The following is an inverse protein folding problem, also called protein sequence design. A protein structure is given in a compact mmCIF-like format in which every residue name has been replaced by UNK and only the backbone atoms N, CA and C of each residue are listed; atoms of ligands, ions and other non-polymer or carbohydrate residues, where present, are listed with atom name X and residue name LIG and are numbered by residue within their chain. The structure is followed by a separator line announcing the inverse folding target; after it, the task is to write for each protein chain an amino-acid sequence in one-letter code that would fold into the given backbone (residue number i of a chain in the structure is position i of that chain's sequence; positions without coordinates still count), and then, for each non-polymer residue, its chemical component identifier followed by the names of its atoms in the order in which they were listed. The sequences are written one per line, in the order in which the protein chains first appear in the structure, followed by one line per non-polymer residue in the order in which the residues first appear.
data_IF_445707769689
#
_entry.id   IF_445707769689
#
_cell.length_a   1.000
_cell.length_b   1.000
_cell.length_c   1.000
_cell.angle_alpha   90.00
_cell.angle_beta   90.00
_cell.angle_gamma   90.00
#
_symmetry.space_group_name_H-M   'P 1'
#
loop_
_entity.id
_entity.type
_entity.pdbx_description
1 polymer ?
#
# COMPACT_ATOMS: atom_id res chain seq x y z
N UNK A 1 5.97 2.38 14.46
CA UNK A 1 7.54 2.33 13.56
C UNK A 1 8.28 0.99 14.27
N UNK A 2 8.58 1.73 15.36
CA UNK A 2 10.02 0.90 15.91
C UNK A 2 9.67 -0.95 16.04
N UNK A 3 8.48 -1.07 16.49
CA UNK A 3 7.96 -2.59 16.69
C UNK A 3 8.21 -3.36 14.79
N UNK A 4 7.40 -2.71 14.72
CA UNK A 4 7.26 -2.83 12.98
C UNK A 4 8.75 -3.63 12.04
N UNK A 5 9.37 -2.28 12.62
CA UNK A 5 11.40 -2.68 11.32
C UNK A 5 11.42 -3.58 12.11
N UNK A 6 11.44 -4.35 13.86
CA UNK A 6 11.86 -5.42 14.79
C UNK A 6 11.40 -6.54 14.51
N UNK A 7 9.97 -6.68 13.84
CA UNK A 7 9.33 -7.83 13.09
C UNK A 7 9.77 -8.41 12.00
N UNK A 8 10.51 -6.87 11.07
CA UNK A 8 10.62 -7.21 10.10
C UNK A 8 11.71 -7.95 9.69
N UNK A 9 13.31 -7.57 10.51
CA UNK A 9 14.16 -7.77 10.72
C UNK A 9 14.37 -9.15 11.62
N UNK A 10 13.53 -9.38 11.98
CA UNK A 10 13.46 -11.12 12.60
C UNK A 10 12.61 -12.20 11.92
N UNK A 11 11.83 -11.59 10.79
CA UNK A 11 11.69 -12.69 9.65
C UNK A 11 13.10 -12.79 8.61
N UNK A 12 13.66 -11.55 8.22
CA UNK A 12 14.47 -11.70 7.54
C UNK A 12 15.71 -12.40 7.89
N UNK A 13 16.32 -12.58 9.40
CA UNK A 13 16.83 -12.87 10.14
C UNK A 13 16.80 -15.05 9.59
N UNK A 14 15.73 -15.02 10.09
CA UNK A 14 15.38 -16.60 9.34
C UNK A 14 15.37 -17.18 8.19
N UNK A 15 15.70 -16.09 7.38
CA UNK A 15 15.49 -16.71 5.81
C UNK A 15 17.16 -16.82 5.21
N UNK A 16 17.01 -17.38 3.98
CA UNK A 16 18.33 -17.60 3.37
C UNK A 16 18.69 -16.02 2.61
N UNK A 17 19.52 -16.35 2.68
CA UNK A 17 20.32 -14.68 1.53
C UNK A 17 19.47 -14.70 0.34
N UNK A 18 19.23 -15.71 -0.20
CA UNK A 18 18.81 -15.81 -1.55
C UNK A 18 17.12 -15.57 -0.92
N UNK A 19 16.54 -16.03 0.26
CA UNK A 19 14.53 -15.37 0.53
C UNK A 19 14.85 -13.91 0.89
N UNK A 20 16.04 -13.50 1.22
CA UNK A 20 15.96 -11.89 1.87
C UNK A 20 16.31 -11.10 0.41
N UNK A 21 17.16 -11.52 -0.47
CA UNK A 21 17.08 -10.49 -1.66
C UNK A 21 16.07 -10.40 -2.68
N UNK A 22 15.45 -11.96 -2.78
CA UNK A 22 13.86 -12.21 -3.48
C UNK A 22 12.91 -11.09 -2.84
N UNK A 23 12.60 -10.94 -1.26
CA UNK A 23 11.87 -10.33 -0.65
C UNK A 23 12.00 -8.83 -0.98
N UNK A 24 13.08 -8.51 -1.23
CA UNK A 24 13.75 -7.20 -1.61
C UNK A 24 13.35 -7.02 -2.80
N UNK A 25 13.54 -7.46 -3.39
CA UNK A 25 12.97 -7.56 -4.97
C UNK A 25 11.69 -7.42 -5.22
N UNK A 26 10.85 -7.98 -4.28
CA UNK A 26 8.91 -8.23 -4.39
C UNK A 26 8.98 -6.55 -4.03
N UNK A 27 9.17 -5.80 -3.05
CA UNK A 27 9.04 -4.85 -2.78
C UNK A 27 9.30 -3.21 -3.46
N UNK A 28 10.36 -3.54 -3.80
CA UNK A 28 10.93 -2.78 -4.88
C UNK A 28 9.81 -2.70 -6.61
N UNK A 29 9.79 -4.14 -7.06
CA UNK A 29 8.53 -3.98 -7.90
C UNK A 29 7.47 -3.78 -7.10
N UNK A 30 7.03 -3.77 -5.67
CA UNK A 30 5.57 -3.54 -5.56
C UNK A 30 5.27 -1.76 -5.66
N UNK A 31 6.78 -1.20 -5.42
CA UNK A 31 6.86 0.44 -5.66
C UNK A 31 7.20 0.60 -6.58
N UNK A 32 7.65 0.08 -8.02
CA UNK A 32 7.31 0.25 -9.22
C UNK A 32 5.64 0.49 -9.73
N UNK A 33 5.17 -0.95 -9.69
CA UNK A 33 3.75 -0.87 -9.96
C UNK A 33 3.26 0.44 -9.11
N UNK A 34 3.33 0.71 -8.40
CA UNK A 34 2.70 1.73 -7.65
C UNK A 34 3.26 3.27 -8.55
N UNK A 35 3.68 3.11 -8.64
CA UNK A 35 4.47 4.61 -9.49
C UNK A 35 4.02 4.30 -10.82
N UNK A 36 3.37 3.49 -11.39
CA UNK A 36 2.78 2.85 -12.98
C UNK A 36 1.63 3.45 -12.57
N UNK A 37 0.92 3.37 -11.46
CA UNK A 37 -0.49 3.78 -11.43
C UNK A 37 -0.69 5.12 -10.87
N UNK A 38 0.19 6.12 -10.31
CA UNK A 38 0.43 7.46 -10.23
C UNK A 38 0.72 8.40 -11.03
N UNK A 39 1.59 7.63 -12.22
CA UNK A 39 1.58 8.51 -13.36
C UNK A 39 0.76 8.67 -14.29
N UNK A 40 -0.45 6.91 -13.88
CA UNK A 40 -1.22 7.53 -15.33
C UNK A 40 -2.47 8.19 -14.95
N UNK A 41 -2.80 8.26 -13.57
CA UNK A 41 -3.79 9.22 -12.98
C UNK A 41 -3.11 10.01 -12.11
N UNK A 42 -1.79 10.00 -12.33
CA UNK A 42 -1.38 11.81 -11.46
C UNK A 42 -1.53 12.39 -10.36
N UNK A 43 -1.27 11.37 -9.30
CA UNK A 43 -1.81 10.95 -8.36
C UNK A 43 -0.38 11.17 -7.07
N UNK A 44 -0.25 11.48 -5.94
CA UNK A 44 1.38 11.09 -4.86
C UNK A 44 1.04 9.46 -4.78
N UNK A 45 2.55 9.47 -4.68
CA UNK A 45 3.22 7.76 -4.21
C UNK A 45 2.45 7.64 -2.91
N UNK A 46 2.67 8.04 -2.16
CA UNK A 46 2.10 8.11 -1.04
C UNK A 46 0.56 7.47 -1.02
N UNK A 47 -0.25 8.28 -1.76
CA UNK A 47 -1.82 8.11 -1.75
C UNK A 47 -1.79 6.72 -2.59
N UNK A 48 -1.10 6.58 -3.29
CA UNK A 48 -1.33 5.37 -4.42
C UNK A 48 -1.01 4.01 -3.85
N UNK A 49 -0.01 4.63 -2.97
CA UNK A 49 0.58 2.90 -1.87
C UNK A 49 -0.46 2.38 -0.73
N UNK A 50 -0.88 3.58 -0.14
CA UNK A 50 -2.11 3.52 0.81
C UNK A 50 -3.33 3.04 0.08
N UNK A 51 -3.81 3.51 -0.87
CA UNK A 51 -5.00 2.79 -1.61
C UNK A 51 -4.77 1.91 -1.65
N UNK A 52 -3.45 0.97 -2.07
CA UNK A 52 -3.05 -0.58 -2.43
C UNK A 52 -2.89 -1.19 -0.76
N UNK A 53 -2.47 -0.59 -0.03
CA UNK A 53 -2.62 -1.24 1.42
C UNK A 53 -3.83 -1.24 1.83
N UNK A 54 -4.79 -0.35 1.67
CA UNK A 54 -6.25 -0.58 2.25
C UNK A 54 -7.02 -1.85 1.76
N UNK A 55 -6.83 -2.35 0.41
CA UNK A 55 -7.14 -3.02 -0.52
C UNK A 55 -6.89 -4.55 -0.20
N UNK A 56 -5.22 -4.50 0.38
CA UNK A 56 -4.92 -5.63 0.59
C UNK A 56 -5.37 -6.69 1.15
N UNK A 57 -6.64 -6.62 2.56
CA UNK A 57 -7.04 -7.85 3.04
C UNK A 57 -7.77 -8.78 2.24
N UNK A 58 -7.17 -9.64 1.88
CA UNK A 58 -7.94 -11.04 1.22
C UNK A 58 -7.62 -11.33 -0.03
N UNK A 59 -6.66 -10.35 -0.23
CA UNK A 59 -6.60 -10.30 -2.26
C UNK A 59 -5.06 -10.83 -2.46
N UNK A 60 -4.99 -11.72 -3.81
CA UNK A 60 -3.82 -11.42 -4.25
C UNK A 60 -3.33 -10.21 -4.79
N UNK A 61 -1.89 -10.10 -4.81
CA UNK A 61 -1.30 -9.04 -5.09
C UNK A 61 -1.39 -8.42 -6.58
N UNK A 62 -1.71 -9.41 -7.46
CA UNK A 62 -2.77 -8.52 -8.79
C UNK A 62 -4.05 -8.34 -8.89
N UNK A 63 -4.76 -9.17 -7.85
CA UNK A 63 -6.34 -8.50 -7.34
C UNK A 63 -6.01 -6.66 -6.88
N UNK A 64 -5.15 -7.21 -5.69
CA UNK A 64 -4.92 -5.66 -5.40
C UNK A 64 -4.54 -4.56 -5.98
N UNK A 65 -3.32 -4.75 -6.97
CA UNK A 65 -2.98 -3.63 -8.03
C UNK A 65 -3.94 -3.56 -9.10
N UNK A 66 -5.10 -4.03 -9.30
CA UNK A 66 -5.80 -4.04 -10.14
C UNK A 66 -7.24 -3.45 -9.31
N UNK A 67 -7.34 -3.61 -8.01
CA UNK A 67 -8.77 -2.93 -7.24
C UNK A 67 -8.19 -1.77 -7.29
N UNK A 68 -6.72 -1.28 -6.91
CA UNK A 68 -5.97 0.22 -6.52
C UNK A 68 -6.16 0.81 -8.21
N UNK A 69 -6.01 0.10 -8.88
CA UNK A 69 -5.72 0.78 -10.31
C UNK A 69 -7.17 1.22 -10.53
N UNK A 70 -8.49 0.68 -10.70
CA UNK A 70 -9.66 0.92 -10.95
C UNK A 70 -10.38 1.73 -9.98
N UNK A 71 -10.18 1.94 -8.72
CA UNK A 71 -10.38 3.11 -7.78
C UNK A 71 -9.86 4.34 -8.15
N UNK A 72 -8.78 4.27 -8.31
CA UNK A 72 -7.54 5.39 -8.53
C UNK A 72 -8.40 6.13 -10.26
N UNK A 73 -8.58 5.27 -11.13
CA UNK A 73 -9.01 5.88 -12.18
C UNK A 73 -10.63 5.95 -12.07
N UNK A 74 -11.51 5.48 -11.31
CA UNK A 74 -12.96 6.15 -10.70
C UNK A 74 -13.05 7.43 -10.34
N UNK A 75 -11.62 7.69 -9.15
CA UNK A 75 -11.65 8.70 -8.69
C UNK A 75 -11.22 9.68 -9.59
N UNK A 76 -10.41 9.37 -9.83
CA UNK A 76 -10.11 10.60 -11.05
C UNK A 76 -10.84 10.72 -12.16
N UNK A 77 -11.72 9.90 -12.62
CA UNK A 77 -12.69 10.70 -13.49
C UNK A 77 -14.38 11.35 -13.30
N UNK A 78 -14.41 11.54 -11.61
CA UNK A 78 -15.23 11.77 -10.74
C UNK A 78 -16.48 11.10 -10.56
N UNK A 79 -16.19 9.57 -10.56
CA UNK A 79 -16.95 8.69 -10.02
C UNK A 79 -17.28 8.70 -8.60
N UNK A 80 -18.24 7.56 -8.34
CA UNK A 80 -18.62 7.34 -6.96
C UNK A 80 -18.05 6.56 -6.00
N UNK A 81 -17.75 5.95 -4.63
CA UNK A 81 -17.12 5.06 -3.89
C UNK A 81 -18.20 3.53 -4.35
N UNK A 82 -19.51 3.64 -4.31
CA UNK A 82 -20.35 3.24 -4.91
C UNK A 82 -20.15 1.84 -6.48
N UNK A 83 -19.23 3.00 -7.08
CA UNK A 83 -18.75 2.25 -8.56
C UNK A 83 -17.70 1.59 -8.13
N UNK A 84 -16.88 1.47 -7.48
CA UNK A 84 -15.79 0.36 -6.94
C UNK A 84 -16.78 -0.40 -6.38
N UNK A 85 -15.69 -1.37 -7.17
CA UNK A 85 -16.19 -3.04 -6.74
C UNK A 85 -14.90 -4.11 -6.57
N UNK A 86 -13.96 -3.84 -5.29
CA UNK A 86 -12.57 -4.29 -4.66
C UNK A 86 -13.27 -5.68 -4.51
N UNK A 87 -12.34 -6.90 -4.54
CA UNK A 87 -12.25 -8.22 -4.22
C UNK A 87 -12.03 -7.93 -2.37
N UNK A 88 -12.13 -7.05 -1.74
CA UNK A 88 -11.68 -7.16 -0.35
C UNK A 88 -13.10 -6.68 0.58
N UNK A 89 -13.26 -6.14 1.92
CA UNK A 89 -14.20 -6.00 2.62
C UNK A 89 -14.58 -4.19 2.49
N UNK A 90 -15.33 -4.44 2.33
CA UNK A 90 -16.01 -2.73 2.30
C UNK A 90 -15.60 -1.64 2.97
N UNK A 91 -15.62 -1.99 4.49
CA UNK A 91 -14.65 -1.11 5.30
C UNK A 91 -13.54 -1.06 4.49
N UNK A 92 -12.33 -1.30 4.11
CA UNK A 92 -11.70 -1.45 3.14
C UNK A 92 -11.57 -0.71 1.79
N UNK A 93 -12.74 -0.97 1.36
CA UNK A 93 -13.35 -0.27 0.32
C UNK A 93 -13.06 1.68 0.49
N UNK A 94 -14.00 1.38 1.92
CA UNK A 94 -14.13 3.05 2.21
C UNK A 94 -13.01 3.46 2.80
N UNK A 95 -12.05 3.34 3.16
CA UNK A 95 -10.85 3.38 3.92
C UNK A 95 -9.95 3.65 2.53
N UNK A 96 -10.17 3.21 1.43
CA UNK A 96 -9.23 3.53 0.62
C UNK A 96 -9.87 4.89 -0.41
N UNK A 97 -10.89 4.79 -0.11
CA UNK A 97 -11.59 5.78 -0.70
C UNK A 97 -11.33 7.72 -0.05
N UNK A 98 -11.26 7.16 1.30
CA UNK A 98 -11.25 8.13 2.10
C UNK A 98 -9.78 9.03 1.88
N UNK A 99 -8.74 7.88 1.57
CA UNK A 99 -7.60 8.38 1.23
C UNK A 99 -7.24 9.02 0.16
N UNK A 100 -8.16 8.80 -1.23
CA UNK A 100 -8.42 9.63 -2.21
C UNK A 100 -8.88 10.87 -2.09
N UNK A 101 -10.00 10.89 -1.22
CA UNK A 101 -10.83 12.29 -1.09
C UNK A 101 -10.34 13.10 -0.68
N UNK A 102 -9.03 12.67 0.71
CA UNK A 102 -8.49 13.85 1.71
C UNK A 102 -6.98 13.95 1.44
N UNK A 103 -6.67 13.50 0.47
CA UNK A 103 -5.23 13.95 -0.46
C UNK A 103 -4.12 13.73 0.46
N UNK A 104 -4.32 12.86 1.66
CA UNK A 104 -2.75 13.38 2.76
C UNK A 104 -1.81 14.32 1.93
N UNK A 105 -1.26 15.39 3.19
CA UNK A 105 0.14 15.38 2.48
C UNK A 105 1.35 14.69 2.56
N UNK A 106 1.20 14.07 3.63
CA UNK A 106 2.53 13.18 4.24
C UNK A 106 1.83 11.53 4.76
N UNK A 107 3.55 10.99 4.03
CA UNK A 107 2.67 9.97 4.82
C UNK A 107 2.37 9.29 5.72
N UNK A 108 2.89 9.92 7.01
CA UNK A 108 2.14 9.82 8.35
C UNK A 108 0.63 9.86 8.36
N UNK A 109 -0.06 10.96 7.25
CA UNK A 109 -1.60 10.98 7.89
C UNK A 109 -2.03 10.09 6.78
N UNK A 110 -1.65 9.24 5.82
CA UNK A 110 -1.70 8.14 4.98
C UNK A 110 -2.18 7.01 6.01
N UNK A 111 -0.97 7.04 7.18
CA UNK A 111 -1.14 5.83 8.12
C UNK A 111 -2.07 6.52 8.64
N UNK A 112 -2.27 6.78 9.33
CA UNK A 112 -3.19 7.24 10.18
C UNK A 112 -4.49 7.12 10.01
N UNK A 113 -4.93 6.80 8.54
CA UNK A 113 -6.12 6.91 8.07
C UNK A 113 -6.24 5.24 7.95
N UNK A 114 -5.00 4.43 7.54
CA UNK A 114 -5.16 3.12 7.19
C UNK A 114 -5.50 2.41 8.83
N UNK A 115 -4.92 3.24 10.07
CA UNK A 115 -5.20 2.80 11.14
C UNK A 115 -5.25 1.27 11.60
N UNK A 116 -4.75 0.36 10.67
CA UNK A 116 -4.90 -1.04 11.18
C UNK A 116 -3.50 -1.70 10.74
N UNK A 117 -2.89 -2.11 12.14
CA UNK A 117 -1.42 -2.86 12.10
C UNK A 117 -0.83 -2.92 10.97
N UNK A 118 -1.78 -4.27 10.35
CA UNK A 118 -1.03 -4.92 9.17
C UNK A 118 -1.40 -4.29 7.89
N UNK A 119 -2.22 -3.56 7.88
CA UNK A 119 -2.01 -2.89 6.70
C UNK A 119 -1.38 -1.61 6.54
N UNK A 120 -1.24 -1.08 7.54
CA UNK A 120 -0.09 0.09 7.94
C UNK A 120 1.36 -0.13 7.92
N UNK A 121 1.94 -1.47 8.36
CA UNK A 121 2.95 -2.48 8.29
C UNK A 121 3.22 -2.17 6.40
N UNK A 122 2.55 -2.65 5.98
CA UNK A 122 2.48 -3.29 4.48
C UNK A 122 2.77 -2.00 3.99
N UNK A 123 2.12 -1.05 3.90
CA UNK A 123 2.18 0.60 3.78
C UNK A 123 3.44 1.10 3.40
N UNK A 124 3.98 1.22 4.89
CA UNK A 124 5.17 1.14 5.03
C UNK A 124 6.91 0.52 3.78
N UNK A 125 6.10 -1.09 4.00
CA UNK A 125 7.10 -1.62 3.52
C UNK A 125 7.03 -1.49 1.75
N UNK A 126 6.13 -1.40 1.31
CA UNK A 126 5.91 -1.11 -0.27
C UNK A 126 6.32 0.62 -0.30
N UNK A 127 6.14 1.52 0.38
CA UNK A 127 6.79 2.91 0.24
C UNK A 127 8.17 2.83 0.45
N UNK A 128 8.71 1.37 1.52
CA UNK A 128 10.54 1.41 0.75
C UNK A 128 10.99 2.60 1.63
N UNK A 129 10.25 3.07 3.18
CA UNK A 129 11.43 4.20 3.96
C UNK A 129 12.46 3.32 4.72
N UNK A 130 13.13 3.97 4.47
CA UNK A 130 14.32 3.17 4.92
C UNK A 130 14.50 2.67 6.38
N UNK A 131 13.92 3.39 7.47
CA UNK A 131 13.99 3.47 8.66
C UNK A 131 13.33 1.90 9.14
N UNK A 132 11.88 1.84 8.00
CA UNK A 132 11.38 1.07 8.26
C UNK A 132 11.55 -0.32 7.88
N UNK A 133 12.68 -0.51 6.86
CA UNK A 133 13.13 -1.60 6.25
C UNK A 133 14.58 -1.91 6.65
N UNK A 134 15.24 -1.09 6.96
CA UNK A 134 16.63 -1.74 7.42
C UNK A 134 16.91 -1.56 8.53
N UNK A 135 16.70 -0.28 9.09
CA UNK A 135 16.64 -0.17 10.76
C UNK A 135 16.33 -1.28 11.39
N UNK A 136 15.40 -2.02 11.18
CA UNK A 136 15.76 -2.70 12.10
C UNK A 136 15.54 -2.92 13.85
#
# INVERSE_FOLDING_TARGET
MVQYTRNILKVLKQCTDEDIAHGMTWYADAKKSAYDICDKYELPLHVVIGVIAALSPTNEWYMNLRNADDMCRIFTDGGYVEDCKPSTYKTMRDKAWSILQSMPHTSGDVAFILNGPKITDFFWCILGDDTCVIDG
#
